data_IF_395652782960
#
_entry.id   IF_395652782960
#
_cell.length_a   1.000
_cell.length_b   1.000
_cell.length_c   1.000
_cell.angle_alpha   90.00
_cell.angle_beta   90.00
_cell.angle_gamma   90.00
#
_symmetry.space_group_name_H-M   'P 1'
#
loop_
_entity.id
_entity.type
_entity.pdbx_description
1 polymer ?
#
# COMPACT_ATOMS: atom_id res chain seq x y z
N UNK A 1 -10.08 3.86 -7.41
CA UNK A 1 -8.91 3.27 -7.43
C UNK A 1 -8.19 3.57 -5.85
N UNK A 2 -7.81 4.85 -6.05
CA UNK A 2 -7.37 5.35 -4.85
C UNK A 2 -7.54 5.09 -3.67
N UNK A 3 -8.98 5.51 -3.31
CA UNK A 3 -10.00 4.56 -2.71
C UNK A 3 -9.92 3.12 -2.05
N UNK A 4 -9.45 2.23 -2.95
CA UNK A 4 -9.56 0.77 -2.71
C UNK A 4 -8.08 0.76 -2.01
N UNK A 5 -7.25 1.20 -2.35
CA UNK A 5 -5.95 1.32 -1.99
C UNK A 5 -5.39 1.56 -0.49
N UNK A 6 -6.21 2.25 -0.26
CA UNK A 6 -6.63 3.66 0.97
C UNK A 6 -6.98 2.50 2.22
N UNK A 7 -8.18 2.05 1.65
CA UNK A 7 -9.16 0.92 2.69
C UNK A 7 -7.95 0.29 2.81
N UNK A 8 -7.32 -0.48 2.15
CA UNK A 8 -6.73 -1.93 2.71
C UNK A 8 -5.77 -1.32 3.26
N UNK A 9 -4.73 -0.59 3.17
CA UNK A 9 -3.35 0.06 3.46
C UNK A 9 -3.32 0.62 4.54
N UNK A 10 -4.54 1.60 5.31
CA UNK A 10 -4.90 1.50 6.72
C UNK A 10 -5.69 0.76 7.61
N UNK A 11 -6.36 -0.21 6.70
CA UNK A 11 -6.45 -2.09 7.61
C UNK A 11 -5.52 -2.38 7.79
N UNK A 12 -4.58 -2.86 6.99
CA UNK A 12 -3.27 -3.01 7.36
C UNK A 12 -2.62 -2.37 8.48
N UNK A 13 -2.73 -1.12 8.09
CA UNK A 13 -1.65 -0.30 9.43
C UNK A 13 -0.36 -0.59 9.04
N UNK A 14 0.76 -0.86 8.19
CA UNK A 14 1.95 -1.53 8.03
C UNK A 14 2.97 -0.77 9.26
N UNK A 15 3.09 0.61 9.89
CA UNK A 15 3.68 0.92 10.46
C UNK A 15 3.13 1.48 11.75
N UNK A 16 1.54 0.66 11.82
CA UNK A 16 1.10 1.87 13.29
C UNK A 16 0.79 2.62 13.63
N UNK A 17 0.77 3.63 12.99
CA UNK A 17 0.35 5.16 12.73
C UNK A 17 -1.30 5.06 12.85
N UNK A 18 -1.88 4.56 12.63
CA UNK A 18 -3.64 4.80 12.56
C UNK A 18 -3.94 4.81 14.64
N UNK A 19 -2.98 4.29 15.10
CA UNK A 19 -3.34 4.65 16.62
C UNK A 19 -2.91 6.11 17.13
N UNK A 20 -2.01 6.66 16.60
CA UNK A 20 -1.80 7.85 16.83
C UNK A 20 -2.09 8.80 15.42
N UNK A 21 -2.29 8.63 14.82
CA UNK A 21 -2.68 9.79 13.51
C UNK A 21 -3.85 9.46 12.73
N UNK A 22 -4.26 10.25 11.97
CA UNK A 22 -5.41 10.58 11.35
C UNK A 22 -5.30 9.62 10.07
N UNK A 23 -6.58 9.28 9.28
CA UNK A 23 -6.63 8.38 8.24
C UNK A 23 -6.00 8.82 7.51
N UNK A 24 -5.57 10.02 6.95
CA UNK A 24 -4.58 10.44 6.10
C UNK A 24 -3.05 10.31 5.95
N UNK A 25 -2.73 9.57 7.37
CA UNK A 25 -1.06 9.38 7.00
C UNK A 25 -0.84 8.90 6.19
N UNK A 26 -1.19 7.93 5.11
CA UNK A 26 -1.01 6.66 4.45
C UNK A 26 -1.15 7.52 2.89
N UNK A 27 -1.91 8.82 3.15
CA UNK A 27 -2.21 9.34 1.41
C UNK A 27 -1.47 9.19 0.73
N UNK A 28 -0.15 9.83 1.01
CA UNK A 28 1.24 10.18 -0.04
C UNK A 28 1.68 8.56 -0.59
N UNK A 29 1.50 8.03 0.29
CA UNK A 29 1.96 6.50 -0.11
C UNK A 29 1.09 6.00 -1.05
N UNK A 30 0.22 5.88 -0.76
CA UNK A 30 -1.40 5.84 -1.47
C UNK A 30 -1.14 5.98 -3.03
N UNK A 31 -1.46 7.33 -2.95
CA UNK A 31 -0.95 8.17 -4.25
C UNK A 31 0.08 7.60 -5.03
N UNK A 32 1.09 7.46 -4.28
CA UNK A 32 2.44 7.20 -5.08
C UNK A 32 2.66 5.46 -5.73
N UNK A 33 1.52 4.86 -4.74
CA UNK A 33 1.15 3.29 -5.15
C UNK A 33 0.50 3.39 -6.36
N UNK A 34 -0.81 4.29 -6.49
CA UNK A 34 -1.50 4.23 -7.76
C UNK A 34 -1.01 4.63 -9.33
N UNK A 35 -0.01 5.65 -8.59
CA UNK A 35 1.21 6.37 -10.01
C UNK A 35 1.55 5.24 -10.38
N UNK A 36 2.58 4.08 -9.53
CA UNK A 36 3.62 3.31 -10.10
C UNK A 36 2.56 2.02 -10.54
N UNK A 37 1.55 1.84 -9.84
CA UNK A 37 0.69 0.68 -10.83
C UNK A 37 0.21 1.31 -11.99
N UNK A 38 -0.22 2.63 -12.37
CA UNK A 38 -0.66 2.76 -13.42
C UNK A 38 0.18 3.00 -14.51
N UNK A 39 1.51 3.24 -14.03
CA UNK A 39 2.25 2.73 -15.60
C UNK A 39 2.90 1.44 -15.85
N UNK A 40 2.30 0.49 -15.14
CA UNK A 40 1.69 -1.54 -15.36
C UNK A 40 3.51 -1.71 -15.85
N UNK A 41 4.74 -1.13 -15.00
CA UNK A 41 5.91 -1.55 -15.29
C UNK A 41 6.26 -3.07 -14.31
N UNK A 42 5.73 -2.88 -13.03
CA UNK A 42 5.84 -4.05 -11.83
C UNK A 42 4.63 -4.48 -11.15
N UNK A 43 5.08 -5.42 -10.91
CA UNK A 43 3.68 -6.08 -9.67
C UNK A 43 3.31 -4.98 -8.72
N UNK A 44 2.15 -4.78 -8.39
CA UNK A 44 1.63 -4.58 -7.44
C UNK A 44 2.41 -4.41 -6.00
N UNK A 45 2.59 -5.68 -5.58
CA UNK A 45 3.30 -5.84 -4.39
C UNK A 45 4.57 -5.62 -4.39
N UNK A 46 5.06 -5.78 -5.25
CA UNK A 46 6.93 -5.44 -5.72
C UNK A 46 6.27 -3.38 -5.35
N UNK A 47 5.57 -2.85 -6.10
CA UNK A 47 5.29 -1.39 -5.91
C UNK A 47 5.11 -1.24 -4.55
N UNK A 48 4.39 -1.86 -3.95
CA UNK A 48 3.69 -1.63 -2.39
C UNK A 48 5.41 -1.49 -1.12
N UNK A 49 6.35 -2.54 -2.01
CA UNK A 49 6.96 -2.91 -0.39
C UNK A 49 8.06 -1.61 -0.92
N UNK A 50 8.19 -1.25 -2.49
CA UNK A 50 8.90 -0.20 -2.78
C UNK A 50 8.98 0.77 -2.08
N UNK A 51 7.50 1.30 -2.52
CA UNK A 51 7.06 2.62 -1.64
C UNK A 51 7.43 2.76 -0.61
N UNK A 52 6.92 2.09 0.49
CA UNK A 52 6.68 1.98 1.86
C UNK A 52 7.93 1.67 2.33
N UNK A 53 9.23 0.77 1.80
CA UNK A 53 10.23 0.76 2.22
C UNK A 53 11.40 1.97 2.18
N UNK A 54 11.13 2.75 0.69
CA UNK A 54 11.35 4.32 0.20
C UNK A 54 11.00 5.38 1.07
N UNK A 55 10.08 5.11 1.62
CA UNK A 55 9.39 6.89 2.50
C UNK A 55 9.57 6.48 4.18
N UNK A 56 9.40 5.01 4.89
CA UNK A 56 9.82 4.64 6.01
C UNK A 56 11.04 3.94 6.21
N UNK A 57 12.24 3.60 5.57
CA UNK A 57 13.46 2.60 5.90
C UNK A 57 13.00 1.44 6.91
N UNK A 58 13.98 1.34 7.50
CA UNK A 58 14.23 0.40 8.39
C UNK A 58 12.59 -0.45 9.52
N UNK A 59 11.65 1.11 9.57
CA UNK A 59 10.47 1.17 10.22
C UNK A 59 9.65 0.28 9.68
N UNK A 60 9.60 0.63 7.86
CA UNK A 60 9.13 -0.96 7.66
C UNK A 60 9.94 -2.13 7.60
N UNK A 61 9.16 -3.03 8.32
CA UNK A 61 9.56 -4.41 8.89
C UNK A 61 8.80 -5.80 7.87
N UNK A 62 7.39 -4.90 7.52
CA UNK A 62 6.94 -6.19 6.86
C UNK A 62 7.92 -7.15 5.80
N UNK A 63 7.78 -7.99 5.21
CA UNK A 63 8.25 -8.83 4.23
C UNK A 63 7.41 -9.00 3.01
N UNK A 64 7.91 -8.83 1.73
CA UNK A 64 7.53 -8.68 0.55
C UNK A 64 6.13 -10.31 0.50
N UNK A 65 6.42 -11.01 0.91
CA UNK A 65 5.18 -12.11 0.82
C UNK A 65 4.09 -11.46 1.52
N UNK A 66 4.33 -10.89 3.04
CA UNK A 66 2.63 -9.81 3.10
C UNK A 66 2.74 -8.88 2.37
N UNK A 67 3.26 -8.26 1.48
CA UNK A 67 2.62 -7.03 0.73
C UNK A 67 2.35 -7.51 -0.96
N UNK A 68 2.68 -8.97 -1.15
CA UNK A 68 2.03 -10.07 -1.70
C UNK A 68 0.52 -9.88 -1.77
N UNK A 69 0.20 -10.21 -0.31
CA UNK A 69 -0.58 -10.59 0.20
C UNK A 69 -2.06 -9.71 0.28
N UNK A 70 -1.30 -8.28 0.45
CA UNK A 70 -1.72 -6.76 0.09
C UNK A 70 -2.44 -6.74 -1.02
N UNK A 71 -1.46 -6.55 -1.83
CA UNK A 71 -1.45 -6.13 -3.64
C UNK A 71 -2.96 -7.53 -4.25
N UNK A 72 -2.68 -8.52 -3.68
CA UNK A 72 -4.22 -9.56 -4.21
C UNK A 72 -5.32 -8.93 -3.27
N UNK A 73 -5.13 -8.53 -2.54
CA UNK A 73 -6.55 -8.02 -1.68
C UNK A 73 -7.21 -7.30 -2.64
N UNK A 74 -5.97 -5.87 -2.79
CA UNK A 74 -6.68 -4.59 -3.59
C UNK A 74 -6.90 -5.09 -5.05
N UNK A 75 -6.13 -5.91 -5.74
CA UNK A 75 -6.72 -6.33 -6.84
C UNK A 75 -8.15 -7.02 -7.37
N UNK A 76 -8.29 -7.83 -5.93
CA UNK A 76 -9.27 -8.33 -5.96
C UNK A 76 -10.28 -7.71 -6.15
N UNK A 77 -10.23 -6.41 -5.05
CA UNK A 77 -11.11 -5.08 -4.64
C UNK A 77 -11.54 -4.76 -5.72
N UNK A 78 -10.76 -4.11 -6.72
CA UNK A 78 -10.61 -3.44 -8.25
C UNK A 78 -11.76 -4.16 -8.85
N UNK A 79 -11.09 -5.57 -9.10
CA UNK A 79 -11.93 -6.67 -9.75
C UNK A 79 -13.56 -6.57 -9.76
N UNK A 80 -13.98 -6.56 -8.51
CA UNK A 80 -14.73 -6.81 -8.35
C UNK A 80 -16.10 -5.76 -8.43
N UNK A 81 -15.61 -4.61 -8.39
CA UNK A 81 -16.15 -3.29 -9.18
C UNK A 81 -16.87 -3.02 -9.95
#
# INVERSE_FOLDING_TARGET
MLEIIKEVIVTWDPIGLMEFAPSDEYDDECRMILDEFSKKKEPLGTIIYKVFKDNFGEIFQAESETCLKIAAEIEKRISTR
#
